data_IF_278336310796
#
_entry.id   IF_278336310796
#
_cell.length_a   1.000
_cell.length_b   1.000
_cell.length_c   1.000
_cell.angle_alpha   90.00
_cell.angle_beta   90.00
_cell.angle_gamma   90.00
#
_symmetry.space_group_name_H-M   'P 1'
#
loop_
_entity.id
_entity.type
_entity.pdbx_description
1 polymer ?
#
# COMPACT_ATOMS: atom_id res chain seq x y z
N UNK A 1 -9.31 -0.35 17.81
CA UNK A 1 -8.88 -1.19 16.98
C UNK A 1 -9.10 -2.51 16.28
N UNK A 2 -9.55 -3.74 17.02
CA UNK A 2 -10.05 -5.12 16.19
C UNK A 2 -10.84 -4.96 15.12
N UNK A 3 -12.32 -4.19 16.08
CA UNK A 3 -13.30 -4.30 15.87
C UNK A 3 -13.85 -3.55 14.20
N UNK A 4 -12.44 -2.08 14.47
CA UNK A 4 -12.79 -1.30 12.95
C UNK A 4 -12.35 -2.40 11.44
N UNK A 5 -10.35 -2.45 12.06
CA UNK A 5 -10.61 -3.44 11.08
C UNK A 5 -11.00 -4.42 10.46
N UNK A 6 -11.88 -5.42 11.38
CA UNK A 6 -12.72 -6.42 10.93
C UNK A 6 -14.33 -5.91 10.45
N UNK A 7 -14.44 -4.92 10.50
CA UNK A 7 -15.41 -4.46 9.57
C UNK A 7 -15.21 -4.11 8.11
N UNK A 8 -13.69 -3.29 8.03
CA UNK A 8 -13.05 -3.11 6.87
C UNK A 8 -13.21 -4.29 5.93
N UNK A 9 -12.55 -5.45 6.78
CA UNK A 9 -12.25 -6.75 6.02
C UNK A 9 -14.01 -7.39 5.46
N UNK A 10 -15.22 -7.06 6.59
CA UNK A 10 -16.07 -7.77 5.63
C UNK A 10 -16.50 -7.18 4.97
N UNK A 11 -16.48 -5.24 4.71
CA UNK A 11 -17.19 -5.23 3.66
C UNK A 11 -16.90 -5.67 2.39
N UNK A 12 -14.98 -5.45 2.27
CA UNK A 12 -14.51 -6.41 1.64
C UNK A 12 -14.62 -7.76 0.95
N UNK A 13 -15.19 -8.29 2.12
CA UNK A 13 -15.71 -9.98 1.94
C UNK A 13 -17.03 -9.87 1.19
N UNK A 14 -17.80 -8.75 1.52
CA UNK A 14 -18.90 -8.34 0.63
C UNK A 14 -19.18 -7.83 -0.56
N UNK A 15 -17.82 -6.93 -0.95
CA UNK A 15 -18.02 -6.98 -2.40
C UNK A 15 -17.33 -7.81 -3.06
N UNK A 16 -16.15 -8.77 -2.46
CA UNK A 16 -15.78 -9.98 -3.17
C UNK A 16 -16.55 -11.77 -3.58
N UNK A 17 -17.80 -11.00 -2.59
CA UNK A 17 -19.31 -12.35 -2.82
C UNK A 17 -19.71 -11.91 -3.69
N UNK A 18 -20.18 -10.24 -3.73
CA UNK A 18 -20.74 -9.93 -5.29
C UNK A 18 -20.44 -10.09 -6.46
N UNK A 19 -18.82 -9.55 -6.69
CA UNK A 19 -18.43 -10.02 -7.27
C UNK A 19 -18.40 -11.30 -7.87
N UNK A 20 -18.04 -12.32 -6.95
CA UNK A 20 -17.42 -13.48 -7.44
C UNK A 20 -18.93 -14.51 -7.53
N UNK A 21 -19.51 -13.85 -7.17
CA UNK A 21 -20.80 -14.87 -6.83
C UNK A 21 -20.20 -16.04 -6.18
N UNK A 22 -20.75 -16.54 -4.58
CA UNK A 22 -21.07 -17.48 -4.21
C UNK A 22 -21.90 -19.13 -4.96
N UNK A 23 -22.22 -18.59 -5.52
CA UNK A 23 -22.94 -19.98 -6.25
C UNK A 23 -22.39 -20.56 -7.21
N UNK A 24 -22.68 -21.35 -6.71
CA UNK A 24 -21.92 -23.01 -7.43
C UNK A 24 -22.55 -23.28 -8.46
N UNK A 25 -23.13 -22.54 -8.73
CA UNK A 25 -24.48 -22.86 -9.69
C UNK A 25 -23.59 -21.89 -11.12
N UNK A 26 -23.20 -20.86 -11.06
CA UNK A 26 -22.39 -20.28 -11.93
C UNK A 26 -21.47 -20.43 -13.19
N UNK A 27 -22.19 -20.88 -14.35
CA UNK A 27 -21.43 -21.21 -15.48
C UNK A 27 -20.38 -20.03 -15.70
N UNK A 28 -20.05 -19.15 -14.56
CA UNK A 28 -19.18 -17.93 -15.27
C UNK A 28 -17.91 -18.41 -15.39
N UNK A 29 -16.88 -18.23 -16.12
CA UNK A 29 -15.47 -18.42 -16.18
C UNK A 29 -14.90 -17.27 -15.55
N UNK A 30 -13.44 -17.67 -15.16
CA UNK A 30 -12.53 -17.03 -14.54
C UNK A 30 -12.19 -15.57 -15.50
N UNK A 31 -12.35 -15.53 -16.48
CA UNK A 31 -12.34 -14.48 -17.58
C UNK A 31 -13.62 -13.68 -16.87
N UNK A 32 -14.78 -13.89 -16.65
CA UNK A 32 -15.92 -13.33 -16.77
C UNK A 32 -15.53 -12.34 -15.61
N UNK A 33 -15.00 -13.61 -14.28
CA UNK A 33 -14.92 -12.78 -12.62
C UNK A 33 -13.31 -11.81 -13.33
N UNK A 34 -12.40 -12.25 -13.80
CA UNK A 34 -11.30 -10.95 -14.38
C UNK A 34 -11.66 -9.76 -15.02
N UNK A 35 -13.08 -9.72 -15.59
CA UNK A 35 -13.38 -8.62 -16.57
C UNK A 35 -14.36 -7.50 -15.24
N UNK A 36 -15.12 -8.55 -14.16
CA UNK A 36 -15.84 -7.72 -12.98
C UNK A 36 -14.34 -7.25 -12.38
N UNK A 37 -13.63 -6.67 -12.43
CA UNK A 37 -12.55 -6.65 -11.53
C UNK A 37 -12.17 -4.93 -12.33
N UNK A 38 -12.51 -4.59 -13.19
CA UNK A 38 -12.11 -3.59 -14.42
C UNK A 38 -10.96 -2.59 -14.20
N UNK A 39 -9.52 -4.06 -14.29
CA UNK A 39 -8.62 -3.42 -13.45
C UNK A 39 -7.32 -4.64 -14.57
N UNK A 40 -6.92 -4.06 -15.60
CA UNK A 40 -5.59 -4.98 -16.36
C UNK A 40 -4.18 -5.21 -15.30
N UNK A 41 -4.54 -6.38 -15.24
CA UNK A 41 -3.19 -6.99 -14.39
C UNK A 41 -2.26 -8.19 -15.32
N UNK A 42 -0.98 -7.24 -15.70
CA UNK A 42 -0.30 -8.27 -16.81
C UNK A 42 1.12 -8.48 -15.80
N UNK A 43 1.26 -9.41 -16.09
CA UNK A 43 2.76 -10.13 -15.37
C UNK A 43 3.72 -9.25 -15.99
N UNK A 44 4.94 -8.63 -15.08
CA UNK A 44 5.99 -8.43 -15.45
C UNK A 44 7.20 -9.55 -15.71
N UNK A 45 8.17 -9.48 -17.00
CA UNK A 45 8.97 -10.19 -17.20
C UNK A 45 10.07 -10.14 -15.88
N UNK A 46 10.99 -11.49 -15.23
CA UNK A 46 11.51 -10.86 -14.08
C UNK A 46 12.93 -10.26 -14.64
N UNK A 47 13.65 -9.97 -16.12
CA UNK A 47 14.08 -9.53 -16.41
C UNK A 47 14.43 -8.27 -16.58
N UNK A 48 13.05 -7.53 -16.39
CA UNK A 48 12.74 -6.19 -16.73
C UNK A 48 13.71 -5.60 -15.61
N UNK A 49 13.74 -4.23 -15.95
CA UNK A 49 13.83 -3.13 -14.93
C UNK A 49 13.12 -2.69 -13.92
N UNK A 50 11.71 -2.68 -14.26
CA UNK A 50 10.59 -2.54 -12.87
C UNK A 50 11.03 -3.67 -11.97
N UNK A 51 10.61 -4.99 -12.32
CA UNK A 51 10.90 -5.97 -11.94
C UNK A 51 11.94 -6.10 -10.76
N UNK A 52 13.16 -5.88 -11.18
CA UNK A 52 14.43 -5.99 -10.62
C UNK A 52 14.85 -4.26 -9.66
N UNK A 53 14.35 -3.25 -10.03
CA UNK A 53 14.26 -2.01 -8.88
C UNK A 53 13.43 -2.69 -7.38
N UNK A 54 11.74 -3.38 -8.14
CA UNK A 54 10.95 -4.04 -7.18
C UNK A 54 11.41 -4.48 -6.38
N UNK A 55 12.31 -5.65 -6.64
CA UNK A 55 12.87 -6.97 -6.08
C UNK A 55 14.02 -5.78 -5.17
N UNK A 56 15.11 -4.97 -5.40
CA UNK A 56 15.88 -4.49 -4.88
C UNK A 56 15.38 -3.49 -3.67
N UNK A 57 14.03 -3.31 -4.25
CA UNK A 57 13.07 -2.14 -3.15
C UNK A 57 12.50 -3.32 -2.04
N UNK A 58 11.94 -3.96 -1.56
CA UNK A 58 11.74 -5.48 -0.95
C UNK A 58 13.02 -5.68 -0.29
N UNK A 59 13.53 -5.89 -0.41
CA UNK A 59 14.67 -6.52 0.23
C UNK A 59 15.96 -5.82 0.74
N UNK A 60 15.48 -4.39 0.19
CA UNK A 60 16.56 -3.64 0.83
C UNK A 60 15.87 -2.85 2.40
N UNK A 61 14.05 -2.68 1.90
CA UNK A 61 13.78 -1.66 3.22
C UNK A 61 12.78 -3.05 4.29
N UNK A 62 13.22 -4.03 4.23
CA UNK A 62 12.54 -4.77 5.05
C UNK A 62 13.23 -4.45 6.66
N UNK A 63 12.39 -4.22 7.62
CA UNK A 63 12.81 -2.78 8.89
C UNK A 63 13.26 -3.82 9.93
N UNK A 64 14.29 -3.34 10.57
CA UNK A 64 15.51 -4.28 11.20
C UNK A 64 14.76 -5.39 12.53
N UNK A 65 13.64 -4.50 13.35
CA UNK A 65 12.78 -4.97 14.35
C UNK A 65 11.78 -5.88 14.06
N UNK A 66 11.42 -6.27 12.53
CA UNK A 66 10.57 -7.20 12.13
C UNK A 66 11.45 -8.68 11.54
N UNK A 67 12.24 -9.17 12.71
CA UNK A 67 13.23 -10.57 12.54
C UNK A 67 12.22 -12.09 12.62
N UNK A 68 11.18 -11.95 12.51
CA UNK A 68 10.26 -13.31 13.26
C UNK A 68 10.28 -13.99 11.54
N UNK A 69 10.16 -13.42 10.36
CA UNK A 69 10.48 -13.63 8.98
C UNK A 69 10.96 -13.10 7.97
N UNK A 70 11.32 -13.64 6.97
CA UNK A 70 12.17 -12.56 5.97
C UNK A 70 10.85 -12.95 4.75
N UNK A 71 11.25 -11.98 3.74
CA UNK A 71 10.46 -12.02 2.12
C UNK A 71 11.12 -12.28 0.90
N UNK A 72 10.36 -13.24 0.10
CA UNK A 72 10.73 -13.28 -1.24
C UNK A 72 9.65 -12.67 -2.29
N UNK A 73 10.03 -12.22 -3.09
CA UNK A 73 9.46 -11.74 -4.49
C UNK A 73 9.32 -13.21 -4.96
N UNK A 74 7.73 -13.37 -5.73
CA UNK A 74 7.35 -14.60 -6.43
C UNK A 74 7.49 -13.91 -7.95
N UNK A 75 6.04 -13.20 -8.09
CA UNK A 75 5.60 -12.64 -8.64
C UNK A 75 5.55 -11.04 -9.21
N UNK A 76 5.60 -10.48 -10.14
CA UNK A 76 4.62 -8.79 -9.63
C UNK A 76 3.82 -8.47 -11.19
N UNK A 77 3.07 -7.62 -10.72
CA UNK A 77 1.92 -7.50 -12.10
C UNK A 77 1.70 -6.17 -12.06
N UNK A 78 1.72 -5.79 -13.32
CA UNK A 78 1.65 -4.09 -13.64
C UNK A 78 0.09 -4.09 -13.32
N UNK A 79 -0.45 -3.17 -12.94
CA UNK A 79 -1.79 -2.55 -12.93
C UNK A 79 -2.11 -1.26 -13.65
N UNK A 80 -3.47 -1.42 -14.38
CA UNK A 80 -4.26 -0.32 -14.95
C UNK A 80 -5.98 -0.64 -14.12
N UNK A 81 -5.72 0.36 -13.35
CA UNK A 81 -7.65 0.15 -13.33
C UNK A 81 -8.41 1.11 -13.78
N UNK A 82 -9.37 0.91 -14.06
CA UNK A 82 -10.53 1.84 -15.16
C UNK A 82 -10.76 3.10 -14.90
N UNK A 83 -10.46 3.97 -15.36
CA UNK A 83 -10.60 5.73 -14.75
C UNK A 83 -9.91 6.08 -13.43
N UNK A 84 -8.70 5.28 -13.13
CA UNK A 84 -7.81 5.78 -12.04
C UNK A 84 -7.06 6.51 -12.96
N UNK A 85 -6.18 6.42 -13.69
CA UNK A 85 -4.98 7.63 -13.88
C UNK A 85 -5.76 9.11 -14.25
N UNK A 86 -7.27 8.58 -15.44
CA UNK A 86 -8.13 9.98 -15.10
C UNK A 86 -8.28 11.26 -14.13
N UNK A 87 -8.52 10.28 -12.67
CA UNK A 87 -8.46 10.68 -11.22
C UNK A 87 -7.58 11.04 -11.13
N UNK A 88 -6.69 10.42 -11.09
CA UNK A 88 -4.88 10.59 -10.90
C UNK A 88 -4.09 12.14 -11.17
N UNK A 89 -4.39 12.20 -12.43
CA UNK A 89 -4.35 12.79 -13.58
C UNK A 89 -3.96 14.55 -12.72
N UNK A 90 -4.80 14.87 -12.46
CA UNK A 90 -5.14 16.19 -11.37
C UNK A 90 -4.08 16.41 -10.40
N UNK A 91 -3.69 15.32 -9.72
CA UNK A 91 -2.26 15.60 -8.79
C UNK A 91 -1.01 14.98 -9.52
N UNK A 92 -1.26 13.98 -10.19
CA UNK A 92 0.00 13.81 -10.85
C UNK A 92 0.93 15.18 -11.59
N UNK A 93 -0.24 16.35 -12.66
CA UNK A 93 0.33 17.46 -13.22
C UNK A 93 0.38 18.51 -11.88
N UNK A 94 -0.21 18.67 -11.05
CA UNK A 94 -0.24 19.71 -9.87
C UNK A 94 0.46 19.89 -8.78
N UNK A 95 1.12 18.13 -8.27
CA UNK A 95 2.03 17.99 -7.03
C UNK A 95 3.02 17.71 -7.76
N UNK A 96 3.67 18.14 -6.52
CA UNK A 96 5.49 17.64 -6.40
C UNK A 96 5.39 16.60 -5.49
N UNK A 97 6.54 16.23 -5.43
CA UNK A 97 6.82 15.18 -3.91
C UNK A 97 5.73 13.88 -4.67
N UNK A 98 6.01 12.90 -5.15
CA UNK A 98 5.53 11.55 -5.64
C UNK A 98 6.49 10.50 -5.71
N UNK A 99 5.74 9.75 -4.61
CA UNK A 99 6.79 8.29 -4.12
C UNK A 99 6.09 7.49 -4.58
N UNK A 100 6.81 5.96 -4.60
CA UNK A 100 6.48 4.60 -5.12
C UNK A 100 6.29 4.34 -4.00
N UNK A 101 5.04 4.09 -2.84
CA UNK A 101 4.91 3.51 -1.68
C UNK A 101 4.54 2.19 -1.01
N UNK A 102 4.39 1.51 -0.31
CA UNK A 102 3.95 0.23 -0.29
C UNK A 102 2.53 0.52 0.63
N UNK A 103 1.89 -0.80 0.39
CA UNK A 103 0.57 -0.60 0.73
C UNK A 103 0.50 -2.34 0.82
N UNK A 104 0.06 -2.49 2.45
CA UNK A 104 -0.06 -4.57 2.64
C UNK A 104 -1.84 -4.74 3.14
N UNK A 105 -2.54 -5.69 2.81
CA UNK A 105 -3.65 -5.54 3.32
C UNK A 105 -4.28 -7.40 2.92
N UNK A 106 -4.82 -7.88 3.49
CA UNK A 106 -5.21 -9.25 3.69
C UNK A 106 -6.16 -9.94 2.34
N UNK A 107 -5.14 -11.00 2.06
CA UNK A 107 -5.56 -11.13 0.40
C UNK A 107 -7.00 -11.29 0.27
N UNK A 108 -7.88 -11.68 1.00
CA UNK A 108 -9.34 -11.53 1.27
C UNK A 108 -9.81 -10.03 0.78
N UNK A 109 -9.30 -8.94 0.78
CA UNK A 109 -9.51 -7.50 0.34
C UNK A 109 -8.87 -7.12 -1.09
N UNK A 110 -8.30 -7.76 -1.50
CA UNK A 110 -7.68 -7.70 -2.80
C UNK A 110 -8.88 -7.65 -4.21
N UNK A 111 -9.43 -8.21 -4.18
CA UNK A 111 -11.13 -8.45 -4.79
C UNK A 111 -11.53 -7.11 -4.73
N UNK A 112 -12.13 -6.35 -3.86
CA UNK A 112 -12.45 -5.05 -3.43
C UNK A 112 -11.40 -4.23 -3.95
N UNK A 113 -10.20 -4.34 -3.67
CA UNK A 113 -9.37 -2.98 -3.80
C UNK A 113 -9.12 -3.21 -4.94
N UNK A 114 -8.81 -3.99 -5.94
CA UNK A 114 -8.88 -4.16 -7.73
C UNK A 114 -9.70 -3.56 -8.08
N UNK A 115 -11.37 -3.72 -8.01
CA UNK A 115 -12.33 -3.38 -8.68
C UNK A 115 -12.77 -1.71 -8.20
N UNK A 116 -12.40 -1.52 -7.09
CA UNK A 116 -13.24 -0.53 -6.71
C UNK A 116 -11.76 0.45 -6.30
N UNK A 117 -10.72 0.11 -6.26
CA UNK A 117 -9.08 1.31 -5.88
C UNK A 117 -9.20 0.96 -4.16
N UNK A 118 -8.23 1.54 -3.82
CA UNK A 118 -7.79 1.73 -2.07
C UNK A 118 -9.13 2.94 -1.51
N UNK A 119 -9.59 1.90 -0.27
CA UNK A 119 -10.94 3.25 -0.09
C UNK A 119 -10.72 3.90 1.19
N UNK A 120 -11.00 5.08 1.39
CA UNK A 120 -11.35 5.49 3.15
C UNK A 120 -12.64 5.36 3.64
N UNK A 121 -11.74 4.80 4.95
CA UNK A 121 -13.01 4.48 5.62
C UNK A 121 -14.23 5.40 5.96
N UNK A 122 -16.03 4.87 5.88
CA UNK A 122 -16.92 5.75 5.79
C UNK A 122 -16.64 6.44 7.06
N UNK A 123 -17.55 8.09 6.93
CA UNK A 123 -17.18 8.73 8.24
C UNK A 123 -18.42 7.80 9.16
N UNK A 124 -19.14 6.81 9.05
CA UNK A 124 -19.13 6.27 10.32
C UNK A 124 -18.81 5.07 10.98
N UNK A 125 -17.63 4.81 10.86
CA UNK A 125 -16.95 3.90 11.38
C UNK A 125 -15.99 4.43 12.59
N UNK A 126 -15.68 4.29 13.23
CA UNK A 126 -14.79 4.89 14.70
C UNK A 126 -13.31 5.35 14.00
N UNK A 127 -13.37 6.36 14.62
CA UNK A 127 -11.64 6.97 14.32
C UNK A 127 -10.69 6.50 15.15
N UNK A 128 -11.16 5.22 15.75
CA UNK A 128 -10.43 4.80 16.79
C UNK A 128 -9.84 3.27 16.73
N UNK A 129 -8.77 3.79 15.96
CA UNK A 129 -7.40 3.06 14.99
C UNK A 129 -6.53 3.52 14.10
N UNK A 130 -6.88 4.39 13.52
CA UNK A 130 -6.11 5.19 12.80
C UNK A 130 -5.13 6.18 13.26
N UNK A 131 -4.01 6.12 13.23
CA UNK A 131 -2.97 6.71 13.92
C UNK A 131 -3.10 8.10 13.54
N UNK A 132 -3.65 8.82 12.74
CA UNK A 132 -3.33 9.81 11.78
C UNK A 132 -5.24 9.94 11.18
N UNK A 133 -6.02 9.46 11.39
CA UNK A 133 -7.70 9.77 11.11
C UNK A 133 -7.90 8.80 10.33
N UNK A 134 -8.59 8.46 9.47
CA UNK A 134 -9.30 8.25 7.93
C UNK A 134 -8.25 8.78 6.91
N UNK A 135 -7.87 7.83 6.08
CA UNK A 135 -6.99 8.13 5.46
C UNK A 135 -6.39 6.68 5.20
N UNK A 136 -5.50 6.75 3.63
CA UNK A 136 -4.79 5.96 2.77
C UNK A 136 -3.54 5.96 3.13
N UNK A 137 -2.97 4.64 4.01
CA UNK A 137 -2.02 5.17 4.68
C UNK A 137 -0.93 3.64 3.55
N UNK A 138 0.69 4.33 3.78
CA UNK A 138 1.44 3.70 3.37
C UNK A 138 2.17 3.61 3.93
N UNK A 139 3.63 3.30 3.53
CA UNK A 139 5.03 2.77 4.07
C UNK A 139 6.26 2.76 3.05
N UNK A 140 7.74 3.11 3.34
CA UNK A 140 8.67 3.48 2.69
C UNK A 140 9.57 1.65 3.21
N UNK A 141 9.08 1.18 4.23
CA UNK A 141 9.78 0.08 5.13
C UNK A 141 9.01 -1.20 4.42
N UNK A 142 8.98 -2.15 3.42
CA UNK A 142 8.27 -3.00 2.52
C UNK A 142 7.32 -3.99 3.73
N UNK A 143 8.46 -4.25 5.29
CA UNK A 143 8.09 -5.42 5.94
C UNK A 143 7.24 -4.84 7.00
N UNK A 144 7.10 -3.12 7.49
CA UNK A 144 5.71 -2.39 7.35
C UNK A 144 4.38 -2.68 7.19
N UNK A 145 4.25 -2.59 6.07
CA UNK A 145 2.91 -2.77 5.16
C UNK A 145 2.72 -4.45 5.30
N UNK A 146 3.59 -5.33 5.06
CA UNK A 146 3.74 -6.44 4.82
C UNK A 146 2.99 -7.19 6.32
N UNK A 147 3.11 -6.77 7.51
CA UNK A 147 2.01 -6.98 8.47
C UNK A 147 1.17 -6.90 8.67
N UNK A 148 0.45 -6.12 7.36
CA UNK A 148 -1.24 -5.96 7.15
C UNK A 148 -1.32 -6.83 6.29
N UNK A 149 -0.98 -8.03 5.53
CA UNK A 149 -1.23 -9.09 4.61
C UNK A 149 -1.53 -10.21 5.26
N UNK A 150 -1.37 -10.21 6.96
CA UNK A 150 -1.99 -11.56 7.79
C UNK A 150 -1.57 -13.22 7.84
N UNK A 151 -0.84 -12.97 6.72
CA UNK A 151 -0.16 -14.20 6.69
C UNK A 151 0.64 -15.03 7.56
N UNK A 152 0.57 -16.46 7.68
CA UNK A 152 1.01 -17.39 8.53
C UNK A 152 2.20 -18.38 7.99
N UNK A 153 2.28 -19.19 8.91
CA UNK A 153 3.28 -20.54 8.54
C UNK A 153 2.57 -21.40 7.53
N UNK A 154 0.74 -21.63 7.50
CA UNK A 154 0.30 -22.64 6.70
C UNK A 154 -0.57 -22.14 5.33
N UNK A 155 -0.50 -20.88 5.47
CA UNK A 155 -0.43 -19.56 4.69
C UNK A 155 0.56 -18.78 4.01
N UNK A 156 1.76 -19.09 3.96
CA UNK A 156 2.73 -17.68 3.65
C UNK A 156 2.72 -17.15 3.07
N UNK A 157 1.30 -17.25 1.78
CA UNK A 157 1.82 -16.24 0.55
C UNK A 157 1.18 -15.10 0.91
N UNK A 158 1.18 -13.77 0.58
CA UNK A 158 0.54 -12.28 0.67
C UNK A 158 0.43 -11.81 -0.29
N UNK A 159 -0.49 -10.13 -0.68
CA UNK A 159 -0.23 -9.76 -1.64
C UNK A 159 -0.07 -8.15 -1.37
N UNK A 160 1.00 -7.96 -2.15
CA UNK A 160 1.27 -6.43 -1.07
C UNK A 160 0.80 -5.22 -2.81
N UNK A 161 0.63 -3.95 -2.91
CA UNK A 161 0.99 -3.16 -3.98
C UNK A 161 2.06 -2.40 -3.72
N UNK A 162 2.37 -2.10 -4.60
CA UNK A 162 3.19 -0.41 -4.54
C UNK A 162 2.19 0.45 -5.58
N UNK A 163 1.91 1.79 -5.18
CA UNK A 163 1.12 3.02 -5.81
C UNK A 163 2.49 3.89 -5.70
N UNK A 164 1.65 5.01 -6.86
CA UNK A 164 1.97 6.26 -7.11
C UNK A 164 1.17 7.49 -6.11
N UNK A 165 2.18 7.41 -5.23
CA UNK A 165 1.25 8.24 -3.98
C UNK A 165 2.07 9.79 -3.96
N UNK A 166 0.85 10.82 -4.73
CA UNK A 166 1.17 12.31 -4.98
C UNK A 166 1.05 13.16 -3.34
N UNK A 167 2.13 13.13 -3.15
CA UNK A 167 2.27 13.89 -1.37
C UNK A 167 2.20 15.27 -1.28
N UNK A 168 2.73 16.07 -1.97
CA UNK A 168 2.81 17.24 -2.41
C UNK A 168 3.36 17.69 -1.07
N UNK A 169 3.10 18.65 -0.22
CA UNK A 169 3.34 19.26 0.89
C UNK A 169 3.14 18.45 1.85
N UNK A 170 3.75 17.93 2.83
CA UNK A 170 3.30 17.19 3.52
C UNK A 170 3.05 17.56 5.13
N UNK A 171 2.35 17.36 5.91
CA UNK A 171 2.28 17.71 7.88
C UNK A 171 2.79 16.73 8.64
N UNK A 172 4.03 16.70 8.99
CA UNK A 172 5.07 15.87 9.52
C UNK A 172 4.41 15.76 10.85
N UNK A 173 4.38 14.37 11.54
CA UNK A 173 4.08 14.23 12.74
C UNK A 173 4.47 13.65 13.81
N UNK A 174 5.17 13.58 15.06
CA UNK A 174 5.85 12.59 15.91
C UNK A 174 5.10 11.72 16.39
N UNK A 175 3.97 11.85 16.90
CA UNK A 175 3.22 11.15 17.82
C UNK A 175 1.25 11.15 16.91
N UNK A 176 0.91 9.87 17.28
CA UNK A 176 -0.82 10.15 16.66
C UNK A 176 -1.46 11.31 17.50
N UNK A 177 -2.42 11.46 15.92
CA UNK A 177 -2.87 12.71 16.38
C UNK A 177 -4.20 12.71 15.44
N UNK A 178 -5.49 12.49 16.00
CA UNK A 178 -6.59 12.18 15.30
C UNK A 178 -6.91 13.84 14.20
N UNK A 179 -7.44 13.22 13.54
CA UNK A 179 -7.47 14.26 12.40
C UNK A 179 -8.18 13.50 11.52
N UNK A 180 -9.46 14.63 10.60
CA UNK A 180 -9.94 14.17 9.57
C UNK A 180 -9.04 14.82 7.84
N UNK A 181 -8.10 15.51 8.07
CA UNK A 181 -7.69 16.04 7.23
C UNK A 181 -6.52 16.91 7.68
N UNK A 182 -5.25 17.32 6.93
CA UNK A 182 -4.00 18.18 7.30
C UNK A 182 -4.40 19.21 7.34
N UNK A 183 -3.73 20.51 7.86
CA UNK A 183 -3.93 21.50 8.00
C UNK A 183 -3.77 22.44 6.68
N UNK A 184 -4.26 23.46 6.45
CA UNK A 184 -4.71 24.00 4.98
C UNK A 184 -2.89 24.33 4.55
N UNK A 185 -2.99 24.29 2.84
CA UNK A 185 -1.59 24.18 2.68
C UNK A 185 -0.76 22.86 2.69
N UNK A 186 -1.38 21.70 3.61
CA UNK A 186 -0.94 20.56 3.21
C UNK A 186 -2.02 19.75 2.49
N UNK A 187 -1.12 18.50 1.65
CA UNK A 187 -1.66 17.67 0.93
C UNK A 187 -1.94 16.18 1.28
N UNK A 188 -1.33 16.01 2.58
CA UNK A 188 -0.87 14.68 3.01
C UNK A 188 0.04 14.81 4.83
N UNK A 189 -0.30 13.53 5.25
CA UNK A 189 0.30 13.67 6.66
C UNK A 189 1.89 12.56 6.41
N UNK A 190 2.61 12.89 6.83
CA UNK A 190 3.88 11.78 7.13
C UNK A 190 3.76 11.94 8.64
N UNK A 191 3.87 10.70 9.32
CA UNK A 191 4.66 10.01 10.76
C UNK A 191 5.77 9.64 10.42
N UNK A 192 6.84 10.95 11.24
CA UNK A 192 7.92 10.65 11.40
C UNK A 192 8.46 9.39 11.94
N UNK A 193 9.22 8.06 11.08
CA UNK A 193 9.97 6.91 12.05
C UNK A 193 11.38 7.57 12.59
N UNK A 194 11.36 6.22 13.69
CA UNK A 194 12.71 6.41 14.01
C UNK A 194 13.73 6.04 12.94
N UNK A 195 13.45 4.61 12.28
CA UNK A 195 14.00 4.24 11.44
C UNK A 195 13.20 5.05 9.78
N UNK A 196 14.61 5.72 9.07
CA UNK A 196 14.03 5.74 7.70
C UNK A 196 15.16 5.29 6.78
N UNK A 197 14.78 4.54 5.19
CA UNK A 197 15.25 4.55 4.25
C UNK A 197 16.56 5.37 3.74
N UNK A 198 17.60 5.03 3.87
CA UNK A 198 18.39 6.30 3.27
C UNK A 198 18.25 6.89 2.39
N UNK A 199 18.44 8.04 2.45
CA UNK A 199 17.97 8.68 0.96
C UNK A 199 18.94 9.01 -0.28
N UNK A 200 20.21 8.96 -0.14
CA UNK A 200 21.60 8.48 -1.09
C UNK A 200 21.27 7.72 -1.81
N UNK A 201 20.31 6.52 -1.27
CA UNK A 201 19.88 5.62 -2.01
C UNK A 201 18.52 5.45 -2.79
N UNK A 202 18.35 6.33 -2.88
CA UNK A 202 16.58 6.88 -3.93
C UNK A 202 16.91 6.80 -5.09
N UNK A 203 15.84 6.11 -5.75
CA UNK A 203 16.10 6.15 -7.13
C UNK A 203 14.48 7.12 -7.68
N UNK A 204 14.87 7.32 -8.50
CA UNK A 204 14.07 8.08 -9.79
C UNK A 204 13.20 7.29 -10.32
N UNK A 205 12.11 7.10 -10.52
CA UNK A 205 11.44 5.89 -11.50
C UNK A 205 10.10 6.92 -12.40
N UNK A 206 9.91 6.86 -13.21
CA UNK A 206 9.25 7.55 -14.37
C UNK A 206 8.44 8.83 -13.45
N UNK A 207 8.57 10.13 -14.82
CA UNK A 207 8.48 11.27 -14.43
C UNK A 207 8.57 11.79 -12.77
N UNK A 208 9.99 11.62 -12.61
CA UNK A 208 10.81 11.99 -11.76
C UNK A 208 9.93 11.58 -10.18
N UNK A 209 9.20 10.46 -10.00
CA UNK A 209 8.51 9.68 -8.77
C UNK A 209 10.03 9.04 -7.96
N UNK A 210 9.56 9.41 -6.67
CA UNK A 210 10.65 8.48 -5.96
C UNK A 210 9.95 7.80 -5.45
N UNK A 211 11.44 6.66 -5.74
CA UNK A 211 11.50 5.33 -4.80
C UNK A 211 12.66 5.19 -3.54
N UNK A 212 11.77 5.51 -2.49
CA UNK A 212 12.41 5.25 -1.45
C UNK A 212 13.51 3.71 -1.12
N UNK A 213 14.51 3.20 -2.18
CA UNK A 213 14.61 1.69 -1.86
C UNK A 213 16.25 1.37 -1.11
N UNK A 214 16.23 2.72 -0.46
CA UNK A 214 17.60 2.69 0.71
C UNK A 214 17.41 1.76 1.71
N UNK A 215 18.60 1.63 2.12
CA UNK A 215 18.88 0.56 3.45
C UNK A 215 17.90 1.12 4.69
N UNK A 216 17.16 0.65 5.93
CA UNK A 216 16.69 1.03 6.98
C UNK A 216 17.94 1.77 7.84
N UNK A 217 17.91 3.04 8.26
CA UNK A 217 19.14 3.95 8.99
C UNK A 217 18.06 4.42 9.60
N UNK A 218 18.99 4.77 11.18
CA UNK A 218 18.44 5.88 11.93
C UNK A 218 18.02 7.03 11.20
N UNK A 219 17.21 8.01 11.71
CA UNK A 219 16.36 9.16 11.75
C UNK A 219 16.94 10.03 12.58
N UNK A 220 16.88 11.61 12.47
CA UNK A 220 17.28 12.42 13.18
C UNK A 220 16.38 12.43 14.37
N UNK A 221 15.75 12.10 14.31
CA UNK A 221 14.46 11.89 15.18
C UNK A 221 14.15 11.30 15.89
N UNK A 222 14.74 11.81 17.21
CA UNK A 222 14.89 10.72 18.32
C UNK A 222 13.61 10.48 19.34
N UNK A 223 13.06 12.12 19.28
CA UNK A 223 11.62 11.73 20.20
C UNK A 223 10.40 11.68 19.01
N UNK A 224 10.20 10.59 18.85
CA UNK A 224 8.93 9.88 17.94
C UNK A 224 8.11 8.65 18.77
N UNK A 225 7.03 8.35 18.53
CA UNK A 225 5.85 7.40 19.08
C UNK A 225 6.03 6.51 17.85
N UNK A 226 6.71 6.56 16.16
CA UNK A 226 6.87 5.99 15.16
C UNK A 226 8.20 5.13 15.39
N UNK A 227 7.92 3.65 14.95
CA UNK A 227 9.53 3.09 14.68
C UNK A 227 9.98 3.20 13.34
N UNK A 228 8.81 3.53 12.37
CA UNK A 228 9.12 4.04 10.85
C UNK A 228 7.88 4.81 10.15
N UNK A 229 8.40 5.42 9.57
CA UNK A 229 7.38 6.17 8.36
C UNK A 229 6.03 5.88 8.57
N UNK A 230 5.16 6.77 8.18
CA UNK A 230 4.04 6.48 7.48
C UNK A 230 3.38 7.54 7.02
N UNK A 231 2.73 7.42 5.58
CA UNK A 231 2.12 8.45 4.65
C UNK A 231 0.91 8.14 4.54
N UNK A 232 0.08 9.45 4.37
CA UNK A 232 -1.35 9.24 4.49
C UNK A 232 -2.19 10.20 4.09
N UNK A 233 -2.41 9.97 2.79
CA UNK A 233 -3.76 10.80 2.07
C UNK A 233 -4.82 10.44 1.82
N UNK A 234 -5.85 11.50 1.74
CA UNK A 234 -7.06 11.49 2.95
C UNK A 234 -7.96 12.17 1.45
N UNK A 235 -7.15 11.90 0.42
CA UNK A 235 -8.10 12.04 -1.07
C UNK A 235 -7.74 10.58 -2.22
N UNK A 236 -8.55 9.41 -2.33
CA UNK A 236 -8.48 8.63 -2.88
C UNK A 236 -7.56 8.92 -4.39
N UNK A 237 -7.68 9.92 -5.07
CA UNK A 237 -7.29 10.31 -6.14
C UNK A 237 -5.86 10.87 -6.29
N UNK A 238 -5.54 10.77 -4.94
CA UNK A 238 -3.94 10.84 -4.67
C UNK A 238 -3.23 10.01 -4.77
N UNK A 239 -3.57 8.96 -5.55
CA UNK A 239 -3.54 7.90 -5.73
C UNK A 239 -3.34 7.04 -7.01
N UNK A 240 -2.83 6.20 -7.63
CA UNK A 240 -2.70 5.28 -8.64
C UNK A 240 -2.10 3.72 -8.28
N UNK A 241 -2.40 2.91 -8.94
CA UNK A 241 -1.83 1.63 -8.06
C UNK A 241 -1.37 1.01 -9.39
N UNK A 242 0.27 0.83 -9.19
CA UNK A 242 1.19 0.53 -10.48
C UNK A 242 1.67 -0.92 -10.35
N UNK A 243 1.87 -0.95 -9.09
CA UNK A 243 1.96 -3.46 -9.13
C UNK A 243 0.88 -3.86 -8.05
N UNK A 244 0.94 -4.96 -8.15
CA UNK A 244 0.88 -5.92 -7.59
C UNK A 244 1.95 -7.21 -7.31
N UNK A 245 2.30 -7.25 -6.43
CA UNK A 245 3.02 -8.09 -5.73
C UNK A 245 2.56 -9.70 -5.17
N UNK A 246 3.06 -10.35 -5.33
CA UNK A 246 2.77 -11.83 -4.78
C UNK A 246 4.38 -12.08 -3.70
N UNK A 247 3.81 -11.48 -2.54
CA UNK A 247 5.51 -12.25 -1.38
C UNK A 247 4.97 -12.89 -1.13
N UNK A 248 6.11 -14.30 -0.46
CA UNK A 248 6.02 -15.64 0.17
C UNK A 248 7.03 -14.83 1.38
N UNK A 249 6.32 -15.51 2.63
CA UNK A 249 6.77 -14.83 3.89
C UNK A 249 7.62 -16.24 4.46
N UNK A 250 8.64 -15.81 4.70
CA UNK A 250 9.60 -17.35 5.01
C UNK A 250 9.88 -17.17 6.73
N UNK A 251 8.73 -17.77 7.54
CA UNK A 251 8.78 -17.51 8.91
C UNK A 251 10.22 -18.83 9.58
N UNK A 252 10.84 -17.92 10.51
CA UNK A 252 11.28 -18.40 11.78
C UNK A 252 10.98 -19.82 11.89
N UNK A 253 11.73 -20.90 12.39
CA UNK A 253 11.27 -21.77 13.40
C UNK A 253 10.62 -21.67 14.34
#
# INVERSE_FOLDING_TARGET
MIKAKMLEALQDIEIASKIVGFDSDSDESLDDKYMKLHCDITPLAHDSEDYKLIEQYLLNTHAPTHKDWSLELEEVFSLDRDGELNKYSRYKNNLHNKMLLWHGSRLTNFVGILSQGLRIAPPEAPVTGYMFGKGLYFADLVSKSAQYCYVDRNNPVGLMLLSEVALGDMYELKKATSMDKPPRGKHSTKGLGKTVPLESEFVKWRDDVVVPCGKPVPSSIRSSELMYNEYIVYNTSQVKMQFLLKVRFHHKR
#
